data_IF_230927625456
#
_entry.id   IF_230927625456
#
_cell.length_a   1.000
_cell.length_b   1.000
_cell.length_c   1.000
_cell.angle_alpha   90.00
_cell.angle_beta   90.00
_cell.angle_gamma   90.00
#
_symmetry.space_group_name_H-M   'P 1'
#
loop_
_entity.id
_entity.type
_entity.pdbx_description
1 polymer ?
#
# COMPACT_ATOMS: atom_id res chain seq x y z
N UNK A 1 48.65 -16.27 -28.81
CA UNK A 1 48.00 -16.26 -27.10
C UNK A 1 47.14 -14.77 -26.91
N UNK A 2 47.55 -14.02 -27.89
CA UNK A 2 46.15 -12.59 -27.98
C UNK A 2 44.92 -13.61 -28.26
N UNK A 3 45.15 -13.88 -29.81
CA UNK A 3 43.74 -14.91 -30.37
C UNK A 3 43.06 -15.47 -30.01
N UNK A 4 44.31 -16.45 -28.96
CA UNK A 4 43.37 -17.85 -28.41
C UNK A 4 42.49 -17.19 -27.28
N UNK A 5 42.99 -15.98 -26.50
CA UNK A 5 42.02 -16.08 -25.45
C UNK A 5 41.30 -14.55 -25.47
N UNK A 6 41.34 -14.19 -26.69
CA UNK A 6 40.03 -12.98 -27.45
C UNK A 6 40.67 -11.76 -26.59
N UNK A 7 41.61 -11.59 -25.73
CA UNK A 7 42.04 -10.64 -25.36
C UNK A 7 43.03 -9.41 -25.82
N UNK A 8 42.91 -8.26 -25.68
CA UNK A 8 44.03 -7.29 -26.63
C UNK A 8 45.29 -7.52 -25.90
N UNK A 9 46.76 -7.38 -27.03
CA UNK A 9 47.93 -7.49 -26.81
C UNK A 9 48.33 -6.98 -25.29
N UNK A 10 47.98 -5.73 -24.82
CA UNK A 10 48.42 -5.34 -23.74
C UNK A 10 47.99 -5.58 -22.17
N UNK A 11 46.67 -6.39 -22.53
CA UNK A 11 46.03 -7.48 -21.40
C UNK A 11 46.64 -8.60 -20.99
N UNK A 12 47.66 -9.33 -22.11
CA UNK A 12 48.19 -10.23 -22.02
C UNK A 12 49.66 -10.08 -20.92
N UNK A 13 50.18 -8.89 -21.53
CA UNK A 13 51.44 -8.26 -20.79
C UNK A 13 50.95 -8.27 -19.07
N UNK A 14 50.24 -7.10 -18.81
CA UNK A 14 49.28 -7.00 -18.12
C UNK A 14 49.57 -8.35 -16.61
N UNK A 15 48.65 -9.78 -17.81
CA UNK A 15 48.91 -11.10 -17.42
C UNK A 15 49.66 -11.47 -17.30
N UNK A 16 50.94 -11.74 -17.92
CA UNK A 16 51.77 -12.26 -17.91
C UNK A 16 52.82 -11.71 -16.71
N UNK A 17 52.95 -10.08 -16.24
CA UNK A 17 53.50 -9.57 -15.02
C UNK A 17 52.62 -10.06 -14.19
N UNK A 18 51.46 -10.35 -13.83
CA UNK A 18 50.51 -10.72 -12.96
C UNK A 18 50.84 -12.01 -12.22
N UNK A 19 51.70 -13.27 -13.27
CA UNK A 19 51.77 -14.43 -13.47
C UNK A 19 50.92 -15.15 -13.91
N UNK A 20 50.12 -14.67 -14.69
CA UNK A 20 48.52 -15.53 -14.87
C UNK A 20 49.08 -16.17 -15.93
N UNK A 21 49.72 -15.62 -16.97
CA UNK A 21 50.39 -16.01 -18.11
C UNK A 21 51.86 -16.61 -17.91
N UNK A 22 52.44 -17.42 -18.05
CA UNK A 22 53.40 -18.00 -18.02
C UNK A 22 54.31 -18.23 -19.09
N UNK A 23 55.52 -17.58 -18.53
CA UNK A 23 56.40 -17.41 -20.45
C UNK A 23 57.27 -18.27 -20.32
N UNK A 24 57.16 -19.02 -21.99
CA UNK A 24 58.07 -19.78 -22.19
C UNK A 24 59.45 -19.66 -22.44
N UNK A 25 59.40 -18.60 -23.09
CA UNK A 25 60.59 -18.05 -23.86
C UNK A 25 60.59 -16.64 -24.46
N UNK A 26 60.96 -15.95 -24.93
CA UNK A 26 60.83 -14.57 -25.53
C UNK A 26 59.73 -14.59 -26.65
N UNK A 27 59.10 -13.84 -26.08
CA UNK A 27 57.46 -13.73 -26.65
C UNK A 27 56.41 -14.99 -26.69
N UNK A 28 56.78 -16.12 -26.07
CA UNK A 28 56.43 -17.45 -26.11
C UNK A 28 55.40 -17.64 -24.59
N UNK A 29 54.79 -18.48 -24.43
CA UNK A 29 53.61 -18.59 -23.64
C UNK A 29 53.07 -20.42 -23.36
N UNK A 30 53.60 -21.02 -22.18
CA UNK A 30 53.27 -21.94 -21.78
C UNK A 30 51.39 -21.67 -22.20
N UNK A 31 51.11 -22.27 -23.25
CA UNK A 31 49.80 -22.38 -23.64
C UNK A 31 48.46 -23.19 -22.25
N UNK A 32 49.14 -24.00 -21.82
CA UNK A 32 48.46 -25.45 -20.79
C UNK A 32 48.39 -24.58 -19.69
N UNK A 33 49.46 -24.14 -18.86
CA UNK A 33 49.49 -23.70 -17.72
C UNK A 33 49.08 -22.03 -17.62
N UNK A 34 49.17 -21.34 -18.69
CA UNK A 34 48.20 -20.19 -18.59
C UNK A 34 47.17 -20.19 -18.75
N UNK A 35 46.75 -21.12 -19.56
CA UNK A 35 44.78 -21.58 -19.80
C UNK A 35 44.29 -21.70 -18.75
N UNK A 36 45.00 -22.58 -17.84
CA UNK A 36 44.31 -23.50 -16.74
C UNK A 36 44.35 -22.17 -15.67
N UNK A 37 45.31 -21.36 -15.61
CA UNK A 37 45.20 -20.26 -14.41
C UNK A 37 44.22 -19.00 -14.86
N UNK A 38 44.03 -18.64 -16.06
CA UNK A 38 43.19 -17.87 -16.69
C UNK A 38 41.53 -17.96 -16.18
N UNK A 39 41.65 -19.52 -16.77
CA UNK A 39 40.22 -20.30 -16.22
C UNK A 39 39.70 -19.88 -14.81
N UNK A 40 40.83 -20.98 -14.35
CA UNK A 40 40.45 -20.80 -12.69
C UNK A 40 40.41 -19.02 -12.11
N UNK A 41 41.19 -17.81 -12.84
CA UNK A 41 40.59 -16.46 -12.31
C UNK A 41 39.54 -16.37 -12.34
N UNK A 42 38.97 -16.56 -13.58
CA UNK A 42 37.59 -16.39 -14.33
C UNK A 42 36.34 -16.82 -13.40
N UNK A 43 36.94 -18.35 -13.04
CA UNK A 43 36.05 -19.25 -12.21
C UNK A 43 35.37 -18.39 -11.06
N UNK A 44 36.83 -18.03 -10.45
CA UNK A 44 36.95 -17.82 -9.19
C UNK A 44 36.18 -15.98 -8.89
N UNK A 45 36.10 -14.98 -9.52
CA UNK A 45 36.04 -13.87 -10.32
C UNK A 45 34.82 -14.16 -10.15
N UNK A 46 33.72 -14.86 -11.13
CA UNK A 46 32.55 -15.21 -11.05
C UNK A 46 31.68 -15.64 -10.11
N UNK A 47 32.86 -16.07 -9.18
CA UNK A 47 32.50 -16.90 -7.67
C UNK A 47 31.79 -15.67 -6.59
N UNK A 48 33.06 -15.21 -6.71
CA UNK A 48 33.23 -13.67 -5.65
C UNK A 48 32.20 -12.57 -6.12
N UNK A 49 31.84 -12.71 -7.37
CA UNK A 49 31.71 -11.03 -7.78
C UNK A 49 29.75 -10.76 -8.41
N UNK A 50 29.06 -11.77 -7.85
CA UNK A 50 27.39 -12.18 -8.49
C UNK A 50 26.53 -12.44 -8.12
N UNK A 51 26.69 -13.71 -7.71
CA UNK A 51 25.70 -14.67 -7.21
C UNK A 51 25.02 -14.67 -5.35
N UNK A 52 25.62 -13.81 -4.21
CA UNK A 52 25.05 -13.74 -3.46
C UNK A 52 24.94 -12.71 -3.24
N UNK A 53 25.43 -11.27 -3.47
CA UNK A 53 25.21 -9.94 -3.06
C UNK A 53 23.67 -9.90 -4.29
N UNK A 54 23.62 -10.70 -5.22
CA UNK A 54 22.20 -10.03 -6.26
C UNK A 54 21.17 -10.85 -6.05
N UNK A 55 21.78 -12.06 -5.56
CA UNK A 55 20.49 -12.91 -5.03
C UNK A 55 19.67 -12.14 -3.85
N UNK A 56 20.32 -11.78 -2.83
CA UNK A 56 19.82 -11.08 -1.50
C UNK A 56 19.28 -9.77 -2.43
N UNK A 57 19.70 -9.03 -3.04
CA UNK A 57 19.25 -7.62 -3.50
C UNK A 57 18.04 -8.23 -4.11
N UNK A 58 17.87 -9.30 -5.07
CA UNK A 58 16.77 -9.43 -5.88
C UNK A 58 15.78 -10.07 -4.92
N UNK A 59 15.73 -10.64 -3.88
CA UNK A 59 15.06 -11.15 -2.99
C UNK A 59 13.91 -10.02 -2.30
N UNK A 60 15.12 -8.96 -1.67
CA UNK A 60 14.90 -7.82 -0.99
C UNK A 60 13.72 -6.68 -2.14
N UNK A 61 13.67 -7.04 -3.04
CA UNK A 61 13.27 -6.60 -4.31
C UNK A 61 11.86 -6.73 -4.89
N UNK A 62 12.13 -8.41 -4.19
CA UNK A 62 10.66 -9.50 -4.42
C UNK A 62 10.04 -9.00 -3.50
N UNK A 63 10.44 -8.72 -2.32
CA UNK A 63 9.54 -8.67 -0.87
C UNK A 63 9.17 -7.33 -1.25
N UNK A 64 9.97 -6.29 -1.40
CA UNK A 64 9.23 -5.10 -1.26
C UNK A 64 8.21 -5.40 -2.62
N UNK A 65 8.10 -5.82 -3.68
CA UNK A 65 7.20 -5.39 -4.91
C UNK A 65 6.04 -6.61 -4.24
N UNK A 66 5.97 -7.69 -3.94
CA UNK A 66 4.95 -8.12 -2.97
C UNK A 66 4.23 -6.97 -2.10
N UNK A 67 4.33 -6.70 -1.35
CA UNK A 67 4.59 -5.73 -0.62
C UNK A 67 3.48 -4.50 -0.99
N UNK A 68 4.29 -4.07 -2.00
CA UNK A 68 3.43 -3.03 -3.03
C UNK A 68 2.09 -3.52 -3.48
N UNK A 69 2.15 -4.89 -4.28
CA UNK A 69 1.43 -5.64 -4.77
C UNK A 69 0.56 -5.80 -3.91
N UNK A 70 0.47 -6.15 -2.76
CA UNK A 70 -1.19 -6.72 -1.58
C UNK A 70 -1.49 -5.67 -1.36
N UNK A 71 -0.89 -4.16 -1.00
CA UNK A 71 -1.66 -3.36 -0.76
C UNK A 71 -2.16 -2.32 -1.61
N UNK A 72 -1.49 -2.50 -3.42
CA UNK A 72 -2.25 -2.37 -4.52
C UNK A 72 -3.29 -3.06 -4.71
N UNK A 73 -3.48 -4.59 -4.55
CA UNK A 73 -4.87 -5.18 -4.46
C UNK A 73 -6.09 -4.90 -3.63
N UNK A 74 -5.90 -5.07 -1.88
CA UNK A 74 -6.31 -4.07 -0.98
C UNK A 74 -6.93 -2.85 -1.29
N UNK A 75 -6.41 -2.13 -1.87
CA UNK A 75 -6.86 -0.31 -2.80
C UNK A 75 -7.72 -0.73 -3.95
N UNK A 76 -7.51 -1.84 -4.66
CA UNK A 76 -8.80 -2.07 -5.30
C UNK A 76 -9.44 -2.85 -5.11
N UNK A 77 -9.87 -3.81 -4.08
CA UNK A 77 -10.95 -4.69 -3.30
C UNK A 77 -11.91 -3.21 -3.19
N UNK A 78 -11.19 -2.32 -2.02
CA UNK A 78 -11.74 -1.35 -1.29
C UNK A 78 -12.50 -0.32 -2.96
N UNK A 79 -11.81 -0.34 -3.95
CA UNK A 79 -12.59 0.24 -5.13
C UNK A 79 -13.73 -0.19 -5.52
N UNK A 80 -13.63 -1.73 -5.77
CA UNK A 80 -14.42 -2.35 -5.87
C UNK A 80 -15.42 -2.26 -5.24
N UNK A 81 -15.66 -2.49 -3.87
CA UNK A 81 -16.64 -2.33 -2.80
C UNK A 81 -17.08 -0.89 -2.79
N UNK A 82 -16.89 0.10 -2.78
CA UNK A 82 -17.27 1.07 -3.32
C UNK A 82 -18.29 1.01 -4.46
N UNK A 83 -17.80 0.89 -5.13
CA UNK A 83 -18.36 0.94 -6.64
C UNK A 83 -20.03 -0.21 -7.24
N UNK A 84 -19.55 -1.44 -6.04
CA UNK A 84 -20.39 -2.16 -5.58
C UNK A 84 -21.53 -1.46 -4.38
N UNK A 85 -21.65 -0.51 -4.39
CA UNK A 85 -22.39 0.16 -3.27
C UNK A 85 -22.31 -0.34 -1.96
N UNK A 86 -21.05 -1.46 -1.55
CA UNK A 86 -21.07 -2.15 -0.37
C UNK A 86 -21.03 -0.84 0.78
N UNK A 87 -19.64 -0.04 0.84
CA UNK A 87 -19.23 1.46 1.53
C UNK A 87 -20.36 2.22 1.31
N UNK A 88 -20.22 2.64 2.61
CA UNK A 88 -21.66 3.69 2.55
C UNK A 88 -20.46 5.02 3.33
N UNK A 89 -20.46 6.14 2.35
CA UNK A 89 -19.45 7.41 2.99
C UNK A 89 -20.25 7.77 4.53
N UNK A 90 -19.03 7.72 5.13
CA UNK A 90 -19.86 7.76 6.99
C UNK A 90 -19.87 9.34 7.05
N UNK A 91 -19.38 10.40 6.70
CA UNK A 91 -19.78 11.98 6.88
C UNK A 91 -20.86 11.95 6.11
N UNK A 92 -21.52 11.60 4.54
CA UNK A 92 -22.44 11.78 4.42
C UNK A 92 -23.98 10.87 4.62
N UNK A 93 -23.77 9.56 5.64
CA UNK A 93 -24.84 9.18 6.45
C UNK A 93 -25.13 9.70 7.80
N UNK A 94 -24.11 10.26 8.45
CA UNK A 94 -24.52 11.15 9.58
C UNK A 94 -24.98 12.47 9.36
N UNK A 95 -25.14 13.16 8.20
CA UNK A 95 -25.32 14.43 7.59
C UNK A 95 -27.02 13.80 7.00
N UNK A 96 -27.38 12.95 6.62
CA UNK A 96 -28.26 12.72 6.45
C UNK A 96 -29.29 12.48 7.98
N UNK A 97 -28.75 11.22 8.52
CA UNK A 97 -29.32 11.11 9.45
C UNK A 97 -29.66 12.51 10.59
N UNK A 98 -29.08 13.09 10.73
CA UNK A 98 -28.87 14.58 11.43
C UNK A 98 -29.68 15.48 10.64
N UNK A 99 -29.72 15.53 9.56
CA UNK A 99 -30.97 16.17 8.85
C UNK A 99 -32.62 15.75 9.58
N UNK A 100 -32.46 14.53 9.04
CA UNK A 100 -33.81 13.60 9.06
C UNK A 100 -34.32 14.02 10.76
N UNK A 101 -33.59 13.91 11.32
CA UNK A 101 -33.43 13.54 13.04
C UNK A 101 -33.95 15.34 13.53
N UNK A 102 -33.45 16.43 12.81
CA UNK A 102 -33.77 17.95 13.17
C UNK A 102 -34.78 17.78 12.37
N UNK A 103 -35.47 17.18 11.03
CA UNK A 103 -37.36 17.53 10.63
C UNK A 103 -37.91 16.80 11.38
N UNK A 104 -37.80 15.67 12.04
CA UNK A 104 -38.92 15.01 13.35
C UNK A 104 -38.92 16.00 14.20
N UNK A 105 -37.58 16.34 14.82
CA UNK A 105 -37.87 16.62 15.98
C UNK A 105 -38.52 18.34 15.80
N UNK A 106 -38.31 18.90 14.58
CA UNK A 106 -39.07 20.11 14.46
C UNK A 106 -40.57 19.58 13.65
N UNK A 107 -41.03 18.22 13.26
CA UNK A 107 -42.54 18.02 13.35
C UNK A 107 -42.82 17.77 14.47
N UNK A 108 -42.55 16.92 15.82
CA UNK A 108 -42.59 16.88 17.02
C UNK A 108 -43.18 17.96 17.74
N UNK A 109 -41.86 19.30 17.80
CA UNK A 109 -42.07 20.27 18.24
C UNK A 109 -43.32 21.26 17.84
N UNK A 110 -43.68 20.95 16.98
CA UNK A 110 -44.63 21.62 16.30
C UNK A 110 -46.32 21.03 16.40
N UNK A 111 -46.62 19.87 16.99
CA UNK A 111 -47.71 19.02 17.46
C UNK A 111 -48.59 19.59 18.19
N UNK A 112 -48.47 20.39 19.55
CA UNK A 112 -49.26 21.21 19.65
C UNK A 112 -50.16 22.28 19.27
N UNK A 113 -49.43 22.99 18.60
CA UNK A 113 -49.68 23.88 17.59
C UNK A 113 -50.77 23.42 16.66
N UNK A 114 -50.49 22.52 15.79
CA UNK A 114 -51.66 21.52 15.10
C UNK A 114 -52.78 21.22 15.70
N UNK A 115 -52.16 20.74 16.66
CA UNK A 115 -53.77 20.02 17.54
C UNK A 115 -54.70 21.44 18.14
N UNK A 116 -54.37 22.47 18.70
CA UNK A 116 -54.89 23.25 19.33
C UNK A 116 -55.56 23.34 17.82
N UNK A 117 -54.91 23.96 16.68
CA UNK A 117 -55.92 24.33 15.37
C UNK A 117 -57.26 23.47 15.30
N UNK A 118 -56.56 22.11 15.64
CA UNK A 118 -57.96 21.18 15.17
C UNK A 118 -58.62 21.08 16.18
N UNK A 119 -58.49 20.90 17.65
CA UNK A 119 -59.10 21.02 18.50
C UNK A 119 -59.48 22.02 19.26
N UNK A 120 -60.40 23.19 19.11
CA UNK A 120 -60.97 24.15 19.97
C UNK A 120 -61.06 24.06 21.11
N UNK A 121 -61.47 22.96 21.53
CA UNK A 121 -62.37 22.51 23.08
C UNK A 121 -60.82 22.84 23.74
N UNK A 122 -59.86 22.24 23.18
CA UNK A 122 -58.31 21.96 24.26
C UNK A 122 -58.22 23.47 24.70
N UNK A 123 -57.82 23.44 26.13
CA UNK A 123 -57.50 24.75 26.92
C UNK A 123 -55.74 24.79 26.70
N UNK A 124 -55.49 26.18 27.13
CA UNK A 124 -54.20 26.65 26.96
C UNK A 124 -53.24 25.42 27.91
N UNK A 125 -53.74 24.96 29.12
CA UNK A 125 -53.23 24.08 29.86
C UNK A 125 -52.74 22.47 29.47
N UNK A 126 -53.94 22.19 28.58
CA UNK A 126 -53.73 20.80 27.68
C UNK A 126 -52.62 21.07 26.92
N UNK A 127 -52.63 22.41 26.21
CA UNK A 127 -51.85 22.44 25.16
C UNK A 127 -50.44 22.32 25.78
N UNK A 128 -50.22 22.91 27.16
CA UNK A 128 -48.87 23.07 27.63
C UNK A 128 -48.34 21.89 28.19
N UNK A 129 -49.35 20.95 28.75
CA UNK A 129 -49.12 19.78 29.30
C UNK A 129 -48.55 18.72 27.92
N UNK A 130 -49.33 18.80 26.61
CA UNK A 130 -48.49 17.74 25.57
C UNK A 130 -47.37 18.53 24.69
N UNK A 131 -46.79 19.92 25.06
CA UNK A 131 -45.51 20.32 24.42
C UNK A 131 -44.71 19.98 25.89
N UNK A 132 -44.81 19.50 26.82
CA UNK A 132 -44.08 19.36 27.92
C UNK A 132 -43.62 17.86 27.69
N UNK A 133 -45.02 17.30 27.64
CA UNK A 133 -44.67 15.55 27.30
C UNK A 133 -43.63 15.36 26.42
N UNK A 134 -43.76 15.97 24.84
CA UNK A 134 -42.82 16.05 24.09
C UNK A 134 -41.83 16.40 24.16
N UNK A 135 -41.16 17.35 24.63
CA UNK A 135 -40.32 17.60 24.95
C UNK A 135 -39.16 16.82 26.07
N UNK A 136 -39.98 16.31 26.97
CA UNK A 136 -39.51 15.66 27.68
C UNK A 136 -38.83 14.25 27.25
N UNK A 137 -40.56 13.56 26.27
CA UNK A 137 -40.00 12.60 25.47
C UNK A 137 -38.21 12.45 24.69
N UNK A 138 -38.08 14.07 24.24
CA UNK A 138 -37.44 14.25 23.18
C UNK A 138 -35.73 14.88 24.44
N UNK A 139 -35.93 14.78 25.09
CA UNK A 139 -34.97 15.13 26.42
C UNK A 139 -34.46 13.39 26.88
N UNK A 140 -35.39 12.58 27.22
CA UNK A 140 -34.98 11.49 27.67
C UNK A 140 -34.31 10.24 25.96
N UNK A 141 -34.58 10.39 24.56
CA UNK A 141 -33.82 9.95 23.81
C UNK A 141 -32.32 10.93 23.20
N UNK A 142 -32.18 12.39 24.15
CA UNK A 142 -31.21 12.81 23.92
C UNK A 142 -29.93 12.37 25.02
N UNK A 143 -30.47 12.27 26.15
CA UNK A 143 -29.60 11.49 27.51
C UNK A 143 -29.29 10.12 27.12
N UNK A 144 -29.51 9.53 25.75
CA UNK A 144 -29.43 8.07 26.10
C UNK A 144 -30.38 7.29 26.69
N UNK A 145 -30.74 6.28 26.60
CA UNK A 145 -30.73 5.09 27.47
C UNK A 145 -30.28 4.85 28.33
#
# INVERSE_FOLDING_TARGET
MAALLGIGASQIRTKARDGILIRSGRGRYDVRASLARYLAQLRDAASRGGRQGQEEANRDLKAESIRVKRAQADAQELKNAASRGELLEATAVERQWASILRDVRAGLLAVPSRVGAKLPHLTAHDLAEIDREIRRSLERLSDGN
#
